data_IF_694092401985
#
_entry.id   IF_694092401985
#
_cell.length_a   1.000
_cell.length_b   1.000
_cell.length_c   1.000
_cell.angle_alpha   90.00
_cell.angle_beta   90.00
_cell.angle_gamma   90.00
#
_symmetry.space_group_name_H-M   'P 1'
#
loop_
_entity.id
_entity.type
_entity.pdbx_description
1 polymer ?
#
# COMPACT_ATOMS: atom_id res chain seq x y z
N UNK A 1 1.15 54.67 -42.62
CA UNK A 1 0.39 53.35 -42.70
C UNK A 1 1.15 52.55 -42.38
N UNK A 2 0.61 52.46 -41.05
CA UNK A 2 1.47 51.04 -40.14
C UNK A 2 0.60 49.90 -40.27
N UNK A 3 0.97 48.94 -40.58
CA UNK A 3 0.34 47.76 -40.67
C UNK A 3 0.16 47.04 -39.39
N UNK A 4 -0.68 46.71 -38.76
CA UNK A 4 -1.07 46.02 -37.29
C UNK A 4 -1.45 44.53 -38.07
N UNK A 5 -0.51 43.51 -37.95
CA UNK A 5 -0.78 42.55 -38.02
C UNK A 5 0.78 41.75 -37.35
N UNK A 6 0.58 41.35 -36.01
CA UNK A 6 1.31 40.06 -35.27
C UNK A 6 1.37 40.28 -33.76
N UNK A 7 0.26 40.17 -33.20
CA UNK A 7 0.35 39.15 -31.63
C UNK A 7 -0.94 38.40 -31.30
N UNK A 8 -1.03 37.20 -32.01
CA UNK A 8 -1.23 35.85 -31.22
C UNK A 8 -0.67 34.58 -31.63
N UNK A 9 0.40 34.33 -30.88
CA UNK A 9 1.07 33.26 -30.20
C UNK A 9 1.67 32.74 -29.52
N UNK A 10 1.78 33.02 -28.01
CA UNK A 10 1.98 32.37 -26.85
C UNK A 10 0.83 32.34 -25.60
N UNK A 11 0.43 31.34 -25.54
CA UNK A 11 -1.05 31.20 -24.52
C UNK A 11 -0.76 29.38 -24.46
N UNK A 12 -0.56 28.59 -25.46
CA UNK A 12 -0.83 26.99 -24.97
C UNK A 12 0.33 26.36 -24.17
N UNK A 13 1.68 26.80 -24.32
CA UNK A 13 2.84 25.79 -23.44
C UNK A 13 2.52 25.55 -22.08
N UNK A 14 1.72 26.63 -21.17
CA UNK A 14 1.94 26.57 -19.81
C UNK A 14 1.01 25.38 -19.43
N UNK A 15 -0.29 24.94 -19.67
CA UNK A 15 -1.04 23.87 -18.79
C UNK A 15 -0.42 23.00 -19.09
N UNK A 16 0.20 22.33 -19.66
CA UNK A 16 0.90 20.92 -19.99
C UNK A 16 1.71 20.55 -19.02
N UNK A 17 2.17 21.32 -18.69
CA UNK A 17 3.60 21.11 -17.37
C UNK A 17 3.10 20.65 -16.30
N UNK A 18 2.22 21.48 -16.12
CA UNK A 18 1.09 21.34 -14.22
C UNK A 18 0.62 20.39 -13.99
N UNK A 19 0.03 19.66 -15.16
CA UNK A 19 -0.60 18.55 -15.04
C UNK A 19 -0.12 17.11 -15.23
N UNK A 20 1.33 16.93 -15.62
CA UNK A 20 2.65 16.15 -15.95
C UNK A 20 3.03 15.74 -14.04
N UNK A 21 3.07 17.64 -13.51
CA UNK A 21 3.31 17.13 -12.57
C UNK A 21 2.74 16.86 -11.10
N UNK A 22 1.73 16.79 -11.59
CA UNK A 22 0.61 16.56 -10.74
C UNK A 22 0.43 14.82 -10.40
N UNK A 23 0.57 14.32 -12.09
CA UNK A 23 0.30 12.80 -11.80
C UNK A 23 1.43 12.35 -11.40
N UNK A 24 2.89 12.82 -11.61
CA UNK A 24 4.02 12.30 -11.00
C UNK A 24 3.75 12.18 -9.19
N UNK A 25 3.42 13.40 -8.79
CA UNK A 25 3.24 13.73 -7.07
C UNK A 25 2.11 12.42 -6.81
N UNK A 26 1.11 12.20 -6.97
CA UNK A 26 -0.01 11.37 -7.07
C UNK A 26 0.68 9.74 -6.99
N UNK A 27 1.54 9.09 -7.92
CA UNK A 27 1.83 7.92 -7.63
C UNK A 27 3.00 7.83 -6.60
N UNK A 28 3.60 9.00 -6.27
CA UNK A 28 4.79 8.79 -4.71
C UNK A 28 4.37 9.67 -3.43
N UNK A 29 2.89 9.97 -3.04
CA UNK A 29 2.27 9.67 -2.04
C UNK A 29 1.67 8.75 -1.31
N UNK A 30 1.77 8.42 0.12
CA UNK A 30 1.07 7.37 0.39
C UNK A 30 -0.56 6.80 -0.39
N UNK A 31 -1.37 7.44 -0.60
CA UNK A 31 -2.65 7.30 -0.81
C UNK A 31 -2.39 6.85 -2.22
N UNK A 32 -1.62 7.10 -3.07
CA UNK A 32 -1.49 6.81 -4.54
C UNK A 32 -0.54 5.55 -4.66
N UNK A 33 0.33 5.50 -3.71
CA UNK A 33 1.08 4.21 -3.67
C UNK A 33 -0.27 3.08 -3.24
N UNK A 34 -0.99 3.23 -2.14
CA UNK A 34 -2.36 2.12 -2.11
C UNK A 34 -2.95 1.91 -3.17
N UNK A 35 -3.42 3.54 -3.63
CA UNK A 35 -4.58 3.08 -5.08
C UNK A 35 -4.09 2.15 -5.78
N UNK A 36 -2.93 2.40 -6.53
CA UNK A 36 -2.16 1.47 -7.23
C UNK A 36 -2.57 0.47 -7.16
N UNK A 37 -1.62 -0.16 -5.66
CA UNK A 37 -1.89 -1.62 -4.72
C UNK A 37 -3.19 -2.22 -5.21
N UNK A 38 -4.52 -1.72 -4.64
CA UNK A 38 -5.74 -1.95 -4.39
C UNK A 38 -6.45 -1.64 -5.92
N UNK A 39 -5.54 -1.38 -7.24
CA UNK A 39 -6.63 -1.12 -8.43
C UNK A 39 -6.20 -2.33 -8.90
N UNK A 40 -4.36 -3.11 -8.40
CA UNK A 40 -4.43 -4.08 -8.94
C UNK A 40 -4.90 -5.38 -8.45
N UNK A 41 -5.19 -5.63 -7.17
CA UNK A 41 -6.05 -6.17 -6.36
C UNK A 41 -7.19 -6.70 -6.85
N UNK A 42 -7.99 -5.27 -6.90
CA UNK A 42 -9.51 -5.28 -7.52
C UNK A 42 -9.64 -6.11 -8.83
N UNK A 43 -8.80 -5.87 -9.69
CA UNK A 43 -8.81 -6.21 -11.14
C UNK A 43 -8.68 -7.47 -11.42
N UNK A 44 -8.66 -8.27 -9.70
CA UNK A 44 -8.64 -9.41 -9.70
C UNK A 44 -8.13 -10.74 -10.85
N UNK A 45 -7.27 -10.76 -11.03
CA UNK A 45 -6.55 -11.59 -12.59
C UNK A 45 -6.16 -12.60 -11.33
N UNK A 46 -6.51 -13.74 -10.61
CA UNK A 46 -6.30 -14.97 -10.18
C UNK A 46 -4.85 -15.15 -9.62
N UNK A 47 -3.72 -13.96 -9.32
CA UNK A 47 -2.85 -14.44 -8.55
C UNK A 47 -3.24 -14.05 -7.25
N UNK A 48 -4.10 -14.00 -6.33
CA UNK A 48 -3.74 -14.21 -4.94
C UNK A 48 -3.51 -12.73 -4.01
N UNK A 49 -4.34 -11.59 -4.96
CA UNK A 49 -4.67 -10.98 -4.22
C UNK A 49 -3.98 -9.84 -3.76
N UNK A 50 -2.80 -9.10 -2.91
CA UNK A 50 -1.84 -8.64 -2.58
C UNK A 50 -0.86 -8.59 -2.02
N UNK A 51 -0.41 -10.39 -2.20
CA UNK A 51 0.47 -11.05 -2.19
C UNK A 51 2.14 -10.39 -2.68
N UNK A 52 1.81 -10.02 -3.83
CA UNK A 52 2.83 -9.45 -5.13
C UNK A 52 3.68 -7.99 -4.06
N UNK A 53 2.96 -7.62 -2.99
CA UNK A 53 3.66 -6.51 -2.11
C UNK A 53 4.68 -7.01 -1.35
N UNK A 54 4.94 -8.48 -0.92
CA UNK A 54 5.54 -9.31 -0.25
C UNK A 54 6.14 -10.60 -0.82
N UNK A 55 5.65 -10.60 -1.65
CA UNK A 55 6.27 -11.99 -1.79
C UNK A 55 7.54 -12.88 -2.57
N UNK A 56 8.43 -11.70 -3.03
CA UNK A 56 10.00 -11.68 -2.75
C UNK A 56 10.69 -10.61 -2.37
N UNK A 57 12.09 -10.42 -2.28
CA UNK A 57 12.95 -9.24 -1.67
C UNK A 57 12.74 -8.17 -2.47
N UNK A 58 12.83 -8.04 -3.37
CA UNK A 58 12.39 -7.14 -4.62
C UNK A 58 11.37 -6.24 -4.35
N UNK A 59 10.16 -7.08 -4.08
CA UNK A 59 8.75 -6.38 -3.53
C UNK A 59 8.91 -5.80 -2.92
N UNK A 60 9.69 -6.83 -1.28
CA UNK A 60 9.59 -6.08 0.00
C UNK A 60 10.65 -4.54 -0.06
N UNK A 61 11.64 -4.23 -0.53
CA UNK A 61 12.75 -3.32 -1.39
C UNK A 61 11.68 -2.41 -1.93
N UNK A 62 10.52 -2.77 -2.76
CA UNK A 62 10.08 -1.69 -3.51
C UNK A 62 8.76 -1.23 -2.32
N UNK A 63 8.23 -1.87 -2.01
CA UNK A 63 6.83 -1.13 -0.95
C UNK A 63 7.50 -0.89 0.40
N UNK A 64 8.10 -1.79 0.91
CA UNK A 64 8.56 -1.74 2.37
C UNK A 64 9.48 -0.86 2.89
N UNK A 65 9.44 -0.58 4.10
CA UNK A 65 10.88 0.42 4.75
C UNK A 65 12.23 -0.80 4.81
N UNK A 66 12.91 -0.21 4.90
CA UNK A 66 14.70 -0.97 5.16
C UNK A 66 14.36 -1.12 6.59
N UNK A 67 13.63 -0.83 7.86
CA UNK A 67 13.25 -1.64 8.98
C UNK A 67 12.36 -2.58 8.96
N UNK A 68 11.07 -2.36 8.30
CA UNK A 68 10.63 -3.13 7.98
C UNK A 68 11.30 -4.57 7.25
N UNK A 69 11.94 -4.65 6.44
CA UNK A 69 12.76 -5.64 5.42
C UNK A 69 13.13 -6.16 6.30
N UNK A 70 14.23 -5.53 7.07
CA UNK A 70 14.88 -5.87 8.08
C UNK A 70 14.88 -7.03 8.95
N UNK A 71 13.66 -6.57 9.31
CA UNK A 71 12.78 -7.24 10.54
C UNK A 71 12.24 -8.68 9.61
N UNK A 72 11.57 -8.58 8.68
CA UNK A 72 10.99 -9.61 8.36
C UNK A 72 12.09 -10.85 7.35
N UNK A 73 13.90 -10.10 7.07
CA UNK A 73 14.90 -11.22 6.59
C UNK A 73 15.31 -11.85 8.03
N UNK A 74 14.93 -11.01 9.42
CA UNK A 74 15.26 -11.63 10.17
C UNK A 74 14.28 -12.72 11.11
N UNK A 75 13.10 -12.73 10.99
CA UNK A 75 12.09 -13.51 10.90
C UNK A 75 12.19 -14.89 9.71
N UNK A 76 12.03 -14.60 8.46
CA UNK A 76 12.55 -15.68 7.76
C UNK A 76 13.92 -16.59 7.73
N UNK A 77 14.94 -15.73 8.20
CA UNK A 77 16.18 -16.51 8.66
C UNK A 77 15.93 -18.32 9.75
N UNK A 78 14.66 -17.46 11.06
CA UNK A 78 14.07 -18.30 11.75
C UNK A 78 13.19 -19.36 11.37
N UNK A 79 12.97 -19.00 10.34
CA UNK A 79 11.98 -20.04 9.86
C UNK A 79 12.38 -21.39 8.87
N UNK A 80 12.40 -22.42 9.66
CA UNK A 80 12.95 -23.73 9.15
C UNK A 80 12.60 -24.34 8.10
N UNK A 81 13.28 -24.86 6.96
CA UNK A 81 12.75 -25.04 5.50
C UNK A 81 11.88 -26.04 5.55
N UNK A 82 10.49 -25.99 5.07
CA UNK A 82 9.55 -26.65 5.38
C UNK A 82 8.40 -26.11 5.78
N UNK A 83 8.05 -25.05 7.20
CA UNK A 83 7.58 -24.50 8.12
C UNK A 83 6.82 -22.94 7.20
N UNK A 84 6.11 -23.05 7.65
CA UNK A 84 5.01 -21.96 7.61
C UNK A 84 5.84 -20.58 7.91
N UNK A 85 5.72 -19.34 7.27
CA UNK A 85 6.41 -17.82 7.45
C UNK A 85 5.74 -17.50 8.81
N UNK A 86 6.49 -16.44 9.45
CA UNK A 86 5.19 -15.99 10.54
C UNK A 86 4.24 -15.17 10.01
N UNK A 87 3.99 -15.08 8.75
CA UNK A 87 2.56 -14.25 7.94
C UNK A 87 2.54 -15.57 6.99
N UNK A 88 1.56 -15.95 7.37
CA UNK A 88 0.48 -16.96 6.48
C UNK A 88 -0.48 -16.63 5.70
N UNK A 89 -0.87 -15.32 5.80
CA UNK A 89 -2.12 -14.68 4.99
C UNK A 89 -1.94 -13.30 4.18
N UNK A 90 -2.94 -13.33 3.28
CA UNK A 90 -2.47 -11.69 2.21
C UNK A 90 -2.68 -10.80 2.94
N UNK A 91 -1.89 -9.93 3.97
CA UNK A 91 -2.10 -8.80 4.60
C UNK A 91 -2.47 -7.46 4.34
N UNK A 92 -3.00 -7.72 2.38
CA UNK A 92 -3.27 -6.09 2.14
C UNK A 92 -4.60 -6.63 1.79
N UNK A 93 -5.21 -8.19 1.85
CA UNK A 93 -6.32 -8.13 1.78
C UNK A 93 -7.07 -8.68 3.27
N UNK A 94 -6.10 -8.84 4.22
CA UNK A 94 -6.54 -9.55 5.20
C UNK A 94 -7.62 -10.69 4.95
N UNK A 95 -7.07 -11.86 4.06
CA UNK A 95 -7.44 -12.44 4.07
C UNK A 95 -6.40 -13.92 3.25
N UNK A 96 -6.72 -15.17 3.28
CA UNK A 96 -6.23 -16.35 2.69
C UNK A 96 -6.82 -16.67 1.07
N UNK A 97 -8.54 -16.40 1.30
CA UNK A 97 -9.31 -16.23 -0.10
C UNK A 97 -9.40 -14.68 -0.26
N UNK A 98 -8.64 -13.84 -1.25
CA UNK A 98 -8.96 -12.85 -1.72
C UNK A 98 -10.19 -12.15 -2.80
N UNK A 99 -11.12 -11.75 -2.08
CA UNK A 99 -12.35 -11.25 -2.79
C UNK A 99 -12.55 -9.79 -2.77
N UNK A 100 -11.66 -8.93 -3.39
CA UNK A 100 -11.79 -6.87 -3.57
C UNK A 100 -12.64 -6.77 -4.84
N UNK A 101 -13.90 -6.17 -4.17
CA UNK A 101 -14.83 -6.02 -5.44
C UNK A 101 -14.60 -4.41 -5.70
N UNK A 102 -13.98 -3.44 -4.59
CA UNK A 102 -13.94 -2.33 -4.51
C UNK A 102 -12.95 -1.54 -3.18
N UNK A 103 -12.05 -0.83 -2.91
CA UNK A 103 -11.70 -0.04 -2.17
C UNK A 103 -12.04 1.40 -1.77
N UNK A 104 -11.63 2.19 -0.67
CA UNK A 104 -11.79 3.10 -0.46
C UNK A 104 -10.54 3.31 0.50
N UNK A 105 -9.51 4.75 -0.08
CA UNK A 105 -8.29 4.94 0.71
C UNK A 105 -8.67 6.45 1.34
N UNK A 106 -8.29 6.67 2.81
CA UNK A 106 -8.57 7.69 3.50
C UNK A 106 -6.96 7.76 4.11
N UNK A 107 -6.72 9.06 4.53
CA UNK A 107 -5.71 9.35 5.15
C UNK A 107 -6.37 9.81 6.74
N UNK A 108 -5.57 9.14 8.01
CA UNK A 108 -6.09 9.20 8.85
C UNK A 108 -4.99 10.05 9.95
N UNK A 109 -3.92 9.52 9.12
CA UNK A 109 -3.23 11.50 9.95
C UNK A 109 -1.61 11.05 8.92
N UNK A 110 -1.00 12.68 9.00
CA UNK A 110 -0.06 12.60 7.75
C UNK A 110 1.00 14.52 8.51
N UNK A 111 1.86 13.90 9.56
CA UNK A 111 2.46 14.54 9.88
C UNK A 111 4.12 14.52 9.42
N UNK A 112 4.61 15.51 8.81
CA UNK A 112 6.46 15.36 8.62
C UNK A 112 6.80 14.10 7.45
N UNK A 113 7.62 13.30 7.98
CA UNK A 113 7.87 12.09 6.53
C UNK A 113 6.98 10.69 7.61
N UNK A 114 5.74 10.72 8.21
CA UNK A 114 5.08 10.03 8.86
C UNK A 114 3.31 10.14 8.35
N UNK A 115 3.14 9.23 7.72
CA UNK A 115 1.61 8.79 7.46
C UNK A 115 1.56 7.65 7.89
N UNK A 116 -0.44 7.70 8.38
CA UNK A 116 -1.28 6.82 8.67
C UNK A 116 -2.48 6.76 7.71
N UNK A 117 -2.86 5.96 6.64
CA UNK A 117 -3.22 4.99 5.60
C UNK A 117 -4.20 4.48 6.12
N UNK A 118 -5.74 3.90 5.87
CA UNK A 118 -6.85 3.62 6.26
C UNK A 118 -7.58 2.92 4.76
N UNK A 119 -7.44 1.60 4.52
CA UNK A 119 -8.48 1.03 3.11
C UNK A 119 -9.09 0.55 3.48
N UNK A 120 -10.18 0.70 3.02
CA UNK A 120 -11.40 0.24 3.53
C UNK A 120 -11.84 -0.71 2.52
N UNK A 121 -12.50 -2.67 2.77
CA UNK A 121 -12.64 -2.99 1.18
C UNK A 121 -14.09 -3.42 1.25
N UNK A 122 -14.58 -3.69 0.56
CA UNK A 122 -15.73 -4.50 -0.14
C UNK A 122 -15.85 -5.60 -0.90
N UNK A 123 -16.22 -7.01 -1.01
CA UNK A 123 -16.35 -8.20 -1.49
C UNK A 123 -16.82 -7.88 -2.48
N UNK A 124 -16.99 -9.10 -3.46
CA UNK A 124 -18.12 -9.13 -4.46
C UNK A 124 -18.99 -10.43 -3.89
N UNK A 125 -18.58 -11.42 -3.02
CA UNK A 125 -19.89 -12.03 -2.26
C UNK A 125 -19.88 -11.32 -0.61
N UNK A 126 -20.68 -11.89 -0.18
CA UNK A 126 -21.17 -11.29 0.89
C UNK A 126 -20.26 -11.86 2.03
N UNK A 127 -19.77 -10.21 2.12
CA UNK A 127 -18.26 -10.64 3.15
C UNK A 127 -18.60 -11.40 5.01
N UNK A 128 -17.88 -12.34 4.38
CA UNK A 128 -18.05 -12.86 6.23
C UNK A 128 -17.61 -12.26 6.89
N UNK A 129 -16.48 -11.39 6.96
CA UNK A 129 -16.24 -10.46 7.81
C UNK A 129 -17.68 -9.37 8.62
N UNK A 130 -16.81 -9.68 10.31
CA UNK A 130 -18.66 -9.69 10.76
C UNK A 130 -18.55 -8.48 10.84
N UNK A 131 -17.44 -7.39 11.47
CA UNK A 131 -17.07 -5.90 11.83
C UNK A 131 -16.37 -4.97 10.99
N UNK A 132 -16.74 -3.32 10.95
CA UNK A 132 -16.29 -2.46 9.91
C UNK A 132 -13.95 -2.77 10.39
N UNK A 133 -13.93 -3.17 11.39
CA UNK A 133 -12.62 -3.23 12.02
C UNK A 133 -11.69 -4.17 11.03
N UNK A 134 -12.46 -5.36 10.86
CA UNK A 134 -12.19 -6.14 10.10
C UNK A 134 -11.93 -5.75 8.74
N UNK A 135 -12.74 -5.48 7.93
CA UNK A 135 -12.93 -4.56 6.56
C UNK A 135 -11.84 -3.31 6.55
N UNK A 136 -11.10 -3.02 7.50
CA UNK A 136 -10.31 -2.06 7.26
C UNK A 136 -8.93 -2.11 7.72
N UNK A 137 -7.91 -2.01 6.55
CA UNK A 137 -6.39 -2.25 6.72
C UNK A 137 -5.76 -0.95 6.81
N UNK A 138 -4.49 -0.64 7.57
CA UNK A 138 -4.12 0.43 8.47
C UNK A 138 -3.22 0.28 7.86
N UNK A 139 -1.94 1.19 7.30
CA UNK A 139 -0.81 1.09 6.53
C UNK A 139 -0.44 2.67 7.53
N UNK A 140 1.14 2.20 8.22
CA UNK A 140 1.51 3.02 8.90
C UNK A 140 2.48 3.35 7.33
N UNK A 141 3.30 4.47 6.94
CA UNK A 141 4.12 4.83 6.41
C UNK A 141 5.39 5.83 6.47
N UNK A 142 6.53 5.19 6.31
CA UNK A 142 7.70 6.82 6.71
C UNK A 142 8.21 7.16 5.29
N UNK A 143 8.87 7.86 5.05
CA UNK A 143 9.54 8.86 3.83
C UNK A 143 10.90 7.91 4.18
N UNK A 144 11.76 7.55 3.27
CA UNK A 144 13.06 7.30 3.24
C UNK A 144 13.63 7.78 1.68
N UNK A 145 14.53 8.64 1.84
CA UNK A 145 15.47 8.98 0.90
C UNK A 145 14.27 9.68 -0.30
N UNK A 146 13.54 10.27 0.28
CA UNK A 146 12.28 11.26 -0.31
C UNK A 146 11.15 10.42 -0.73
N UNK A 147 11.32 9.00 -0.66
CA UNK A 147 10.02 7.85 -1.18
C UNK A 147 9.31 7.56 0.11
N UNK A 148 7.81 7.22 0.11
CA UNK A 148 7.12 6.60 0.76
C UNK A 148 6.98 5.52 0.98
N UNK A 149 7.67 5.02 1.99
CA UNK A 149 8.02 3.35 2.85
C UNK A 149 6.88 2.97 3.35
N UNK A 150 5.85 1.93 3.34
CA UNK A 150 5.43 1.04 4.14
C UNK A 150 5.64 0.85 5.17
N UNK A 151 5.82 0.71 6.39
CA UNK A 151 6.49 0.77 7.51
C UNK A 151 6.12 -0.49 8.55
N UNK A 152 4.57 -0.38 8.56
CA UNK A 152 3.78 -1.36 8.88
C UNK A 152 2.20 -1.45 8.48
N UNK A 153 1.44 -2.51 8.63
CA UNK A 153 0.89 -2.76 8.26
C UNK A 153 -0.44 -3.61 9.00
N UNK A 154 -1.63 -2.79 9.29
CA UNK A 154 -2.31 -3.49 10.75
C UNK A 154 -3.81 -3.70 9.80
N UNK A 155 -4.43 -4.56 10.75
CA UNK A 155 -6.11 -4.83 10.61
C UNK A 155 -6.82 -5.83 11.46
N UNK A 156 -7.34 -6.53 11.62
CA UNK A 156 -8.59 -7.28 12.52
C UNK A 156 -8.77 -8.55 12.03
N UNK A 157 -8.96 -9.37 12.69
CA UNK A 157 -9.55 -10.72 12.32
C UNK A 157 -11.25 -11.12 13.72
N UNK A 158 -11.98 -10.96 13.40
CA UNK A 158 -12.98 -11.18 14.82
C UNK A 158 -12.30 -9.75 15.97
N UNK A 159 -12.45 -8.42 15.44
CA UNK A 159 -12.12 -7.57 16.19
C UNK A 159 -10.77 -7.75 16.62
N UNK A 160 -9.70 -8.92 17.08
CA UNK A 160 -8.71 -9.01 17.33
C UNK A 160 -7.68 -8.27 16.48
N UNK A 161 -6.79 -7.52 17.05
CA UNK A 161 -6.12 -6.63 16.11
C UNK A 161 -4.62 -7.50 15.38
N UNK A 162 -4.04 -7.05 14.26
CA UNK A 162 -2.91 -7.82 13.98
C UNK A 162 -1.74 -6.54 13.97
N UNK A 163 -0.73 -6.75 13.71
CA UNK A 163 0.29 -6.19 12.96
C UNK A 163 1.06 -6.63 12.48
N UNK A 164 1.87 -6.89 11.53
CA UNK A 164 2.95 -7.19 10.64
C UNK A 164 4.36 -7.34 11.72
N UNK A 165 4.34 -6.39 11.89
CA UNK A 165 5.51 -5.92 12.59
C UNK A 165 5.45 -6.73 14.66
N UNK A 166 4.26 -6.69 14.71
CA UNK A 166 4.09 -7.77 15.75
C UNK A 166 3.85 -8.60 15.63
N UNK A 167 3.60 -9.56 14.88
CA UNK A 167 3.77 -11.08 14.28
C UNK A 167 5.35 -11.33 13.77
N UNK A 168 5.74 -10.17 13.25
CA UNK A 168 7.42 -10.62 12.92
C UNK A 168 8.42 -10.66 13.94
N UNK A 169 8.18 -9.60 15.22
CA UNK A 169 8.65 -9.70 16.62
C UNK A 169 8.45 -10.86 17.41
N UNK A 170 7.26 -11.33 17.23
CA UNK A 170 6.71 -12.06 18.03
C UNK A 170 7.03 -13.75 17.64
N UNK A 171 7.52 -13.92 16.26
CA UNK A 171 8.05 -15.16 15.97
C UNK A 171 9.72 -15.23 15.96
N UNK A 172 10.36 -13.91 16.66
CA UNK A 172 11.66 -14.21 17.11
C UNK A 172 11.48 -14.57 18.27
N UNK A 173 10.82 -14.74 19.13
CA UNK A 173 10.87 -15.04 20.79
C UNK A 173 10.61 -16.46 20.95
N UNK A 174 10.49 -16.69 19.40
CA UNK A 174 10.45 -18.98 19.47
C UNK A 174 11.23 -19.43 18.97
#
# INVERSE_FOLDING_TARGET
MIRRRDLIASGAAMALAGALARSARAADDPAGILTAIYTRVAKGKGDGGGTFVIENKAAKAKYLSRSLVALWAKADARTKKGDVGPVDFDPVTNSQDPDVKSFKVAAEKQEGDRATMAVTLEAHQRDARANAADKTIRYDFVREDGQWKINDIKGAVDGSPWSIRALLVDSLKL
#
